data_IF_216453481620
#
_entry.id   IF_216453481620
#
_cell.length_a   1.000
_cell.length_b   1.000
_cell.length_c   1.000
_cell.angle_alpha   90.00
_cell.angle_beta   90.00
_cell.angle_gamma   90.00
#
_symmetry.space_group_name_H-M   'P 1'
#
loop_
_entity.id
_entity.type
_entity.pdbx_description
1 polymer ?
#
# COMPACT_ATOMS: atom_id res chain seq x y z
N UNK A 1 22.45 8.07 -10.66
CA UNK A 1 21.47 7.02 -10.54
C UNK A 1 22.44 5.29 -11.46
N UNK A 2 22.35 4.43 -10.20
CA UNK A 2 22.27 3.24 -11.20
C UNK A 2 21.15 2.67 -11.77
N UNK A 3 21.19 2.30 -13.55
CA UNK A 3 20.04 1.99 -13.87
C UNK A 3 19.42 1.10 -13.12
N UNK A 4 17.95 1.25 -13.11
CA UNK A 4 17.18 0.01 -12.17
C UNK A 4 16.74 -1.12 -13.47
N UNK A 5 16.09 -2.34 -12.96
CA UNK A 5 15.52 -3.07 -14.49
C UNK A 5 14.49 -2.20 -13.87
N UNK A 6 13.30 -2.66 -15.71
CA UNK A 6 12.34 -1.51 -15.82
C UNK A 6 10.95 -2.37 -15.44
N UNK A 7 10.03 -1.46 -15.14
CA UNK A 7 8.81 -2.59 -13.85
C UNK A 7 7.74 -1.23 -14.24
N UNK A 8 6.49 -2.12 -14.40
CA UNK A 8 5.59 -1.41 -13.78
C UNK A 8 4.58 -1.27 -12.77
N UNK A 9 4.18 -0.56 -11.78
CA UNK A 9 3.88 -0.37 -10.78
C UNK A 9 2.01 -0.05 -10.36
N UNK A 10 1.53 -0.62 -9.82
CA UNK A 10 0.09 -0.41 -10.06
C UNK A 10 0.21 -0.34 -7.91
N UNK A 11 -1.28 0.63 -7.47
CA UNK A 11 -1.51 1.13 -6.29
C UNK A 11 -2.97 0.87 -6.07
N UNK A 12 -3.89 0.06 -5.59
CA UNK A 12 -4.77 -0.48 -5.26
C UNK A 12 -5.95 -0.23 -4.39
N UNK A 13 -5.88 0.66 -3.66
CA UNK A 13 -7.17 0.99 -2.74
C UNK A 13 -8.31 0.23 -3.39
N UNK A 14 -8.24 -1.42 -2.44
CA UNK A 14 -9.81 -1.89 -2.93
C UNK A 14 -10.88 -1.26 -2.22
N UNK A 15 -10.81 -0.71 -0.95
CA UNK A 15 -12.15 0.03 -0.27
C UNK A 15 -12.90 -1.73 0.54
N UNK A 16 -12.01 -2.48 0.53
CA UNK A 16 -12.23 -3.88 1.22
C UNK A 16 -13.52 -4.61 0.34
N UNK A 17 -14.65 -3.70 0.29
CA UNK A 17 -15.84 -4.55 -0.35
C UNK A 17 -16.77 -3.91 -1.61
N UNK A 18 -17.23 -4.66 -2.29
CA UNK A 18 -17.86 -3.83 -3.47
C UNK A 18 -18.79 -3.21 -3.11
N UNK A 19 -18.67 -2.26 -3.12
CA UNK A 19 -19.78 -0.76 -2.57
C UNK A 19 -19.63 0.52 -3.88
N UNK A 20 -20.87 0.44 -4.45
CA UNK A 20 -20.76 1.26 -5.96
C UNK A 20 -20.76 2.70 -5.09
N UNK A 21 -21.04 3.08 -3.85
CA UNK A 21 -21.44 4.25 -3.22
C UNK A 21 -19.79 4.56 -2.37
N UNK A 22 -18.89 3.44 -2.45
CA UNK A 22 -17.69 3.75 -1.64
C UNK A 22 -17.00 3.37 -2.77
N UNK A 23 -16.52 3.41 -3.89
CA UNK A 23 -15.33 2.69 -4.67
C UNK A 23 -14.00 2.63 -4.12
N UNK A 24 -13.51 1.80 -4.19
CA UNK A 24 -11.88 2.38 -4.40
C UNK A 24 -11.20 2.78 -5.23
N UNK A 25 -9.87 2.99 -5.38
CA UNK A 25 -9.18 3.73 -6.70
C UNK A 25 -7.85 3.24 -6.76
N UNK A 26 -7.44 3.18 -8.07
CA UNK A 26 -6.20 2.59 -8.71
C UNK A 26 -5.54 3.82 -9.17
N UNK A 27 -4.36 3.33 -9.63
CA UNK A 27 -2.89 4.13 -10.32
C UNK A 27 -2.19 3.48 -10.75
N UNK A 28 -1.54 3.81 -12.25
CA UNK A 28 -0.45 2.89 -12.04
C UNK A 28 0.84 4.17 -12.80
N UNK A 29 2.32 3.61 -12.65
CA UNK A 29 3.34 3.98 -13.72
C UNK A 29 4.09 3.19 -13.99
N UNK A 30 5.08 3.71 -15.05
CA UNK A 30 6.19 2.90 -15.76
C UNK A 30 7.46 3.24 -15.22
N UNK A 31 8.60 2.03 -15.22
CA UNK A 31 9.88 2.80 -14.86
C UNK A 31 10.69 2.05 -15.93
N UNK A 32 11.30 2.81 -16.81
CA UNK A 32 11.77 2.19 -18.35
C UNK A 32 13.33 1.50 -17.82
N UNK A 33 13.89 1.82 -16.76
CA UNK A 33 15.12 1.53 -15.95
C UNK A 33 16.04 2.91 -15.76
N UNK A 34 15.46 3.86 -16.02
CA UNK A 34 16.14 5.02 -15.95
C UNK A 34 15.35 6.77 -15.47
N UNK A 35 14.13 6.49 -15.95
CA UNK A 35 12.82 7.71 -15.76
C UNK A 35 11.48 6.78 -15.67
N UNK A 36 10.97 7.34 -14.67
CA UNK A 36 9.15 6.99 -14.54
C UNK A 36 8.54 8.07 -15.88
N UNK A 37 7.81 7.21 -16.35
CA UNK A 37 6.55 7.63 -17.29
C UNK A 37 5.38 6.93 -17.31
N UNK A 38 4.05 7.33 -18.12
CA UNK A 38 3.07 6.71 -18.62
C UNK A 38 2.23 7.04 -17.21
N UNK A 39 2.58 7.59 -16.09
CA UNK A 39 1.52 7.82 -15.03
C UNK A 39 0.18 7.58 -15.33
N UNK A 40 -0.59 6.95 -14.79
CA UNK A 40 -2.27 7.09 -15.03
C UNK A 40 -2.68 7.41 -13.37
N UNK A 41 -3.07 8.73 -13.48
CA UNK A 41 -3.39 9.38 -12.09
C UNK A 41 -4.47 8.42 -11.33
N UNK A 42 -4.49 8.76 -10.16
CA UNK A 42 -5.73 7.87 -9.34
C UNK A 42 -6.90 8.28 -9.58
N UNK A 43 -7.86 6.92 -9.63
CA UNK A 43 -9.42 6.96 -10.26
C UNK A 43 -10.05 6.17 -9.56
N UNK A 44 -11.36 6.29 -9.27
CA UNK A 44 -12.14 5.67 -8.58
C UNK A 44 -12.52 4.50 -9.28
N UNK A 45 -11.85 3.18 -8.41
CA UNK A 45 -12.66 1.96 -9.40
C UNK A 45 -13.51 0.78 -8.18
N UNK A 46 -14.30 0.40 -8.52
CA UNK A 46 -14.37 -1.24 -8.06
C UNK A 46 -13.48 -2.70 -8.64
N UNK A 47 -13.58 -3.49 -8.20
CA UNK A 47 -12.88 -4.65 -8.15
C UNK A 47 -12.97 -5.01 -9.87
N UNK A 48 -14.56 -4.97 -10.38
CA UNK A 48 -13.81 -5.53 -11.97
C UNK A 48 -13.19 -4.55 -12.77
N UNK A 49 -13.56 -3.17 -12.42
CA UNK A 49 -12.62 -2.12 -13.25
C UNK A 49 -11.53 -1.94 -12.81
N UNK A 50 -11.09 -2.38 -11.79
CA UNK A 50 -9.75 -2.42 -11.04
C UNK A 50 -9.36 -3.57 -12.33
N UNK A 51 -9.78 -4.62 -12.57
CA UNK A 51 -9.47 -5.72 -13.20
C UNK A 51 -8.34 -5.76 -14.73
N UNK A 52 -10.20 -4.88 -15.17
CA UNK A 52 -9.84 -3.95 -16.56
C UNK A 52 -8.83 -2.98 -16.90
N UNK A 53 -8.82 -2.68 -15.50
CA UNK A 53 -7.25 -1.35 -15.56
C UNK A 53 -6.07 -2.01 -15.80
N UNK A 54 -5.74 -3.14 -15.38
CA UNK A 54 -4.75 -4.10 -15.27
C UNK A 54 -4.47 -4.79 -16.51
N UNK A 55 -5.36 -5.01 -17.01
CA UNK A 55 -5.31 -5.65 -18.22
C UNK A 55 -5.13 -4.41 -19.52
N UNK A 56 -5.52 -3.90 -19.57
CA UNK A 56 -5.45 -2.33 -20.24
C UNK A 56 -4.32 -2.07 -20.40
N UNK A 57 -3.10 -2.26 -18.97
CA UNK A 57 -1.95 -1.55 -19.27
C UNK A 57 -1.16 -2.22 -20.15
N UNK A 58 -0.48 -1.09 -21.08
CA UNK A 58 0.47 -1.37 -22.22
C UNK A 58 1.56 -2.66 -21.70
N UNK A 59 1.44 -3.84 -22.90
CA UNK A 59 2.89 -4.37 -22.38
C UNK A 59 4.01 -4.28 -22.42
N UNK A 60 5.16 -3.29 -21.54
CA UNK A 60 5.69 -3.42 -21.27
C UNK A 60 7.33 -3.64 -20.73
N UNK A 61 8.22 -3.31 -21.07
CA UNK A 61 9.32 -4.13 -20.59
C UNK A 61 9.58 -4.12 -19.02
N UNK A 62 9.78 -5.88 -18.16
CA UNK A 62 9.68 -6.12 -17.02
C UNK A 62 8.52 -6.35 -16.53
N UNK A 63 8.33 -6.78 -15.22
CA UNK A 63 7.40 -7.17 -14.44
C UNK A 63 6.19 -5.91 -14.34
N UNK A 64 5.13 -6.69 -13.97
CA UNK A 64 3.95 -5.54 -13.31
C UNK A 64 4.02 -6.33 -11.90
N UNK A 65 4.33 -4.88 -10.99
CA UNK A 65 3.57 -5.24 -9.69
C UNK A 65 2.46 -4.49 -9.22
N UNK A 66 1.84 -5.04 -8.71
CA UNK A 66 0.31 -5.02 -7.74
C UNK A 66 0.65 -4.37 -6.48
N UNK A 67 1.24 -3.16 -5.41
CA UNK A 67 0.51 -3.31 -4.21
C UNK A 67 -1.12 -3.03 -4.19
N UNK A 68 -1.49 -3.49 -3.27
CA UNK A 68 -3.22 -3.85 -2.91
C UNK A 68 -2.73 -3.84 -1.32
N UNK A 69 -3.91 -2.48 -0.94
CA UNK A 69 -4.43 -2.35 0.32
C UNK A 69 -5.71 -3.42 0.17
N UNK A 70 -5.61 -4.21 0.46
CA UNK A 70 -6.51 -5.46 1.28
C UNK A 70 -6.14 -6.68 1.58
N UNK A 71 -6.51 -7.40 2.51
CA UNK A 71 -5.73 -8.96 3.00
C UNK A 71 -6.03 -9.90 1.92
N UNK A 72 -5.10 -10.05 1.75
CA UNK A 72 -5.42 -11.15 0.46
C UNK A 72 -5.22 -12.67 0.91
N UNK A 73 -4.54 -12.96 2.36
CA UNK A 73 -4.59 -14.34 2.82
C UNK A 73 -5.84 -13.78 4.28
N UNK A 74 -6.22 -14.80 4.44
CA UNK A 74 -7.26 -14.62 5.65
C UNK A 74 -7.67 -15.80 5.93
N UNK A 75 -6.84 -16.60 6.51
CA UNK A 75 -7.41 -17.89 7.37
C UNK A 75 -8.18 -17.50 8.45
N UNK A 76 -8.12 -16.80 8.95
CA UNK A 76 -8.60 -16.30 10.67
C UNK A 76 -10.18 -16.76 10.21
N UNK A 77 -10.76 -17.41 11.00
CA UNK A 77 -12.43 -17.57 11.29
C UNK A 77 -12.85 -16.11 11.80
N UNK A 78 -12.19 -15.50 12.98
CA UNK A 78 -12.89 -14.67 14.06
C UNK A 78 -11.47 -14.05 14.57
N UNK A 79 -11.72 -12.49 15.02
CA UNK A 79 -9.79 -12.07 15.70
C UNK A 79 -9.45 -11.40 14.23
N UNK A 80 -8.20 -11.05 14.76
CA UNK A 80 -7.05 -10.54 14.12
C UNK A 80 -6.18 -11.45 13.65
N UNK A 81 -5.82 -11.52 12.14
CA UNK A 81 -4.62 -11.84 11.58
C UNK A 81 -2.78 -11.89 12.61
N UNK A 82 -2.04 -13.27 12.58
CA UNK A 82 -0.88 -12.42 12.99
C UNK A 82 -0.15 -11.21 12.87
N UNK A 83 0.25 -11.15 11.27
CA UNK A 83 0.28 -9.83 11.26
C UNK A 83 0.17 -8.22 11.53
N UNK A 84 -1.20 -7.92 11.27
CA UNK A 84 -2.02 -7.19 11.90
C UNK A 84 -1.94 -6.80 13.47
N UNK A 85 -1.46 -8.05 14.11
CA UNK A 85 -1.28 -7.94 15.73
C UNK A 85 -0.36 -6.81 15.68
N UNK A 86 1.05 -7.02 14.88
CA UNK A 86 2.12 -6.61 14.96
C UNK A 86 2.10 -5.44 14.20
N UNK A 87 1.65 -4.54 12.98
CA UNK A 87 1.35 -3.80 12.56
C UNK A 87 0.29 -2.41 13.52
N UNK A 88 -0.30 -3.44 14.29
CA UNK A 88 -1.42 -2.59 14.99
C UNK A 88 -0.59 -2.38 16.51
N UNK A 89 0.97 -2.85 16.85
CA UNK A 89 1.42 -2.07 17.70
C UNK A 89 2.13 -0.97 17.78
N UNK A 90 2.71 -0.52 16.15
CA UNK A 90 2.96 0.45 15.64
C UNK A 90 1.99 1.64 15.36
N UNK A 91 0.71 0.93 14.83
CA UNK A 91 -0.29 2.29 14.07
C UNK A 91 -1.26 2.65 15.66
N UNK A 92 -1.84 1.79 16.43
CA UNK A 92 -2.71 1.93 17.37
C UNK A 92 -1.15 3.26 18.20
N UNK A 93 -0.27 3.01 18.49
CA UNK A 93 0.74 4.11 19.47
C UNK A 93 1.07 5.45 18.38
N UNK A 94 0.72 5.48 17.03
CA UNK A 94 0.77 6.59 16.35
C UNK A 94 -1.06 6.81 16.76
N UNK A 95 -1.89 6.36 17.43
CA UNK A 95 -3.12 6.97 17.39
C UNK A 95 -4.08 6.38 16.10
N UNK A 96 -3.92 5.71 14.94
CA UNK A 96 -4.63 4.91 14.40
C UNK A 96 -4.69 3.70 14.79
N UNK A 97 -5.88 3.07 13.75
CA UNK A 97 -6.66 1.86 14.07
C UNK A 97 -6.09 0.93 13.06
N UNK A 98 -6.06 -0.59 12.72
CA UNK A 98 -6.26 -1.58 12.49
C UNK A 98 -6.82 -2.48 12.12
N UNK A 99 -7.67 -2.48 10.98
CA UNK A 99 -8.92 -3.35 10.92
C UNK A 99 -8.74 -4.67 11.28
N UNK A 100 -9.15 -5.75 11.71
CA UNK A 100 -8.90 -7.17 11.88
C UNK A 100 -9.36 -7.59 10.57
N UNK A 101 -8.81 -8.59 9.53
CA UNK A 101 -9.25 -9.66 9.02
C UNK A 101 -9.69 -10.63 9.06
N UNK A 102 -11.06 -11.54 9.21
CA UNK A 102 -11.27 -12.63 9.24
C UNK A 102 -12.63 -13.13 8.55
N UNK A 103 -12.92 -13.93 8.42
CA UNK A 103 -13.79 -15.00 7.76
C UNK A 103 -15.27 -14.53 8.18
N UNK A 104 -15.15 -13.97 9.38
CA UNK A 104 -16.56 -13.66 10.22
C UNK A 104 -16.94 -12.11 9.38
N UNK A 105 -16.12 -11.64 9.15
CA UNK A 105 -16.53 -10.20 7.96
C UNK A 105 -17.49 -10.27 6.71
N UNK A 106 -18.17 -10.23 6.84
CA UNK A 106 -19.38 -10.72 5.69
C UNK A 106 -19.18 -9.38 4.58
N UNK A 107 -18.66 -9.89 3.66
CA UNK A 107 -18.78 -8.95 2.10
C UNK A 107 -17.52 -8.33 2.16
N UNK A 108 -16.35 -8.94 3.08
CA UNK A 108 -15.08 -8.16 3.07
C UNK A 108 -14.19 -8.93 3.19
N UNK A 109 -14.35 -10.22 3.77
CA UNK A 109 -13.77 -11.49 4.04
C UNK A 109 -14.40 -13.28 4.16
N UNK A 110 -15.43 -13.00 3.72
CA UNK A 110 -16.29 -14.64 3.38
C UNK A 110 -15.90 -15.31 2.37
N UNK A 111 -16.50 -15.93 2.24
CA UNK A 111 -16.27 -16.55 0.70
C UNK A 111 -16.81 -16.05 -0.48
N UNK A 112 -17.92 -15.22 -0.16
CA UNK A 112 -18.22 -14.39 -1.22
C UNK A 112 -17.55 -12.87 -1.57
N UNK A 113 -16.53 -12.92 -0.77
CA UNK A 113 -15.66 -11.47 -0.57
C UNK A 113 -15.08 -11.07 -2.42
N UNK A 114 -15.84 -10.29 -2.88
CA UNK A 114 -15.17 -9.81 -4.33
C UNK A 114 -13.54 -10.24 -4.52
N UNK A 115 -12.70 -9.73 -3.22
CA UNK A 115 -11.54 -10.11 -3.54
C UNK A 115 -10.79 -11.08 -4.12
N UNK A 116 -11.71 -12.33 -3.52
CA UNK A 116 -11.37 -13.63 -4.18
C UNK A 116 -11.78 -13.80 -5.95
N UNK A 117 -12.26 -13.08 -6.16
CA UNK A 117 -12.94 -12.91 -7.29
C UNK A 117 -11.86 -12.09 -8.39
N UNK A 118 -11.51 -11.68 -7.96
CA UNK A 118 -10.42 -10.46 -8.95
C UNK A 118 -9.15 -10.89 -8.37
N UNK A 119 -8.33 -11.51 -7.36
CA UNK A 119 -7.42 -12.44 -7.20
C UNK A 119 -7.26 -13.61 -8.26
N UNK A 120 -8.24 -14.34 -8.44
CA UNK A 120 -8.62 -15.20 -9.04
C UNK A 120 -8.35 -14.23 -10.80
N UNK A 121 -9.21 -13.71 -10.70
CA UNK A 121 -9.38 -13.23 -12.29
C UNK A 121 -8.07 -12.02 -12.73
N UNK A 122 -7.12 -12.26 -11.96
CA UNK A 122 -5.87 -11.61 -11.96
C UNK A 122 -4.65 -12.18 -12.52
N UNK A 123 -4.78 -13.83 -11.97
CA UNK A 123 -3.78 -14.77 -11.71
C UNK A 123 -2.42 -13.77 -11.58
N UNK A 124 -2.23 -13.00 -10.97
CA UNK A 124 -0.39 -12.92 -10.54
C UNK A 124 -0.02 -13.79 -9.54
N UNK A 125 1.40 -13.89 -9.64
CA UNK A 125 1.80 -14.25 -8.52
C UNK A 125 2.45 -13.55 -7.01
N UNK A 126 1.59 -14.16 -6.18
CA UNK A 126 1.51 -14.20 -4.94
C UNK A 126 2.83 -13.81 -4.46
N UNK A 127 4.19 -13.41 -4.16
CA UNK A 127 5.39 -13.81 -3.37
C UNK A 127 5.72 -12.38 -3.28
N UNK A 128 6.09 -11.59 -2.54
CA UNK A 128 7.17 -10.48 -2.57
C UNK A 128 7.93 -10.66 -2.27
N UNK A 129 8.89 -11.54 -1.96
CA UNK A 129 10.51 -11.54 -2.17
C UNK A 129 10.56 -11.72 -3.58
N UNK A 130 10.05 -12.91 -3.95
CA UNK A 130 10.52 -13.12 -5.64
C UNK A 130 10.58 -11.98 -6.74
N UNK A 131 9.40 -10.65 -6.48
CA UNK A 131 9.25 -9.52 -7.32
C UNK A 131 9.93 -8.91 -7.38
N UNK A 132 11.15 -8.75 -6.11
CA UNK A 132 12.24 -8.19 -6.32
C UNK A 132 13.35 -8.49 -7.50
N UNK A 133 13.73 -9.46 -7.64
CA UNK A 133 14.03 -10.13 -8.63
C UNK A 133 13.43 -10.92 -9.88
N UNK A 134 12.55 -10.66 -9.96
CA UNK A 134 11.66 -10.64 -10.98
C UNK A 134 11.65 -9.90 -12.08
N UNK A 135 12.31 -10.69 -13.51
CA UNK A 135 12.42 -9.90 -14.93
C UNK A 135 11.17 -9.87 -15.41
N UNK A 136 10.00 -10.65 -15.46
CA UNK A 136 8.59 -10.55 -16.11
C UNK A 136 7.76 -10.90 -15.34
N UNK A 137 6.15 -10.69 -15.74
CA UNK A 137 5.00 -11.38 -14.68
C UNK A 137 4.22 -10.34 -14.09
N UNK A 138 3.17 -10.82 -13.70
CA UNK A 138 2.43 -9.95 -13.21
C UNK A 138 2.87 -10.36 -11.36
N UNK A 139 2.75 -9.72 -10.86
CA UNK A 139 3.04 -9.99 -9.40
C UNK A 139 2.06 -8.90 -8.39
N UNK A 140 1.63 -9.27 -7.17
CA UNK A 140 1.02 -9.11 -6.41
C UNK A 140 1.68 -9.01 -4.66
N UNK A 141 1.53 -7.49 -3.98
CA UNK A 141 1.43 -7.67 -2.75
C UNK A 141 0.63 -7.07 -1.67
N UNK A 142 0.70 -8.02 -0.77
CA UNK A 142 -0.63 -6.93 0.15
C UNK A 142 0.33 -5.79 1.28
N UNK A 143 -0.38 -4.42 0.86
CA UNK A 143 0.02 -3.43 1.43
C UNK A 143 -0.95 -2.66 2.74
N UNK A 144 -0.78 -1.72 3.47
CA UNK A 144 -1.76 -1.37 4.15
C UNK A 144 -0.76 0.70 4.33
N UNK A 145 -1.50 1.35 3.63
CA UNK A 145 -0.76 2.70 3.34
C UNK A 145 -0.77 3.58 4.98
N UNK A 146 -1.40 3.56 5.38
CA UNK A 146 -1.43 3.89 6.75
C UNK A 146 -0.03 3.59 7.81
N UNK A 147 0.66 2.54 7.60
CA UNK A 147 1.55 1.42 8.51
C UNK A 147 2.63 2.28 8.02
N UNK A 148 3.02 2.91 6.19
CA UNK A 148 4.17 3.58 5.76
C UNK A 148 4.66 5.09 6.37
N UNK A 149 3.37 5.71 6.53
CA UNK A 149 3.32 6.79 7.29
C UNK A 149 4.74 7.22 8.42
N UNK A 150 4.71 6.58 10.20
CA UNK A 150 6.29 6.74 10.45
C UNK A 150 7.29 6.16 9.80
N UNK A 151 7.89 5.77 8.81
CA UNK A 151 8.78 5.37 7.70
C UNK A 151 8.67 6.65 6.98
N UNK A 152 8.05 7.00 6.53
CA UNK A 152 8.16 8.09 5.44
C UNK A 152 8.34 9.77 5.72
N UNK A 153 8.06 9.80 7.17
CA UNK A 153 8.28 11.32 7.73
C UNK A 153 8.18 10.94 9.35
N UNK A 154 9.43 11.89 9.75
CA UNK A 154 9.81 11.37 11.26
C UNK A 154 8.79 12.43 12.45
N UNK A 155 8.23 13.23 12.14
CA UNK A 155 6.64 13.94 12.62
C UNK A 155 5.51 13.23 12.59
N UNK A 156 5.54 12.12 12.06
CA UNK A 156 4.33 11.01 12.35
C UNK A 156 5.17 9.58 12.95
N UNK A 157 6.17 9.94 13.51
CA UNK A 157 6.31 8.27 14.03
C UNK A 157 6.94 9.10 15.96
N UNK A 158 5.77 8.94 16.31
CA UNK A 158 5.56 9.15 17.86
C UNK A 158 3.90 9.05 18.13
N UNK A 159 4.31 8.83 19.52
CA UNK A 159 2.87 8.66 20.71
C UNK A 159 1.76 9.57 20.33
N UNK A 160 0.82 9.20 19.36
CA UNK A 160 -0.87 9.48 19.08
C UNK A 160 -0.06 10.89 17.67
N UNK A 161 1.34 10.82 17.16
CA UNK A 161 1.69 11.25 16.14
C UNK A 161 1.24 11.36 14.84
N UNK A 162 0.07 10.25 14.53
CA UNK A 162 0.25 9.72 13.08
C UNK A 162 -1.27 11.04 12.79
N UNK A 163 -1.28 10.72 11.23
CA UNK A 163 -1.71 11.94 10.42
C UNK A 163 -3.60 11.49 10.53
N UNK A 164 -4.19 12.24 10.88
CA UNK A 164 -5.41 12.54 10.59
C UNK A 164 -6.21 12.97 9.22
N UNK A 165 -5.91 12.09 8.69
CA UNK A 165 -6.24 12.40 6.94
C UNK A 165 -7.38 11.99 6.79
N UNK A 166 -8.16 11.41 6.97
CA UNK A 166 -9.36 10.48 6.82
C UNK A 166 -10.68 11.12 6.39
N UNK A 167 -10.71 11.98 6.20
CA UNK A 167 -12.20 12.83 5.66
C UNK A 167 -13.70 12.04 6.06
N UNK A 168 -13.59 10.68 5.81
CA UNK A 168 -14.62 10.28 6.83
C UNK A 168 -14.64 9.78 7.81
N UNK A 169 -14.05 10.05 9.03
CA UNK A 169 -13.68 10.24 10.01
C UNK A 169 -13.85 11.48 10.38
N UNK A 170 -14.85 12.53 10.43
CA UNK A 170 -14.91 13.75 10.19
C UNK A 170 -14.79 14.04 12.31
N UNK A 171 -14.68 13.35 13.33
CA UNK A 171 -14.76 14.18 14.64
C UNK A 171 -13.02 14.06 14.61
N UNK A 172 -12.21 13.51 14.17
CA UNK A 172 -10.30 13.27 13.96
C UNK A 172 -10.01 13.87 12.95
N UNK A 173 -10.75 14.29 11.58
CA UNK A 173 -9.84 14.44 10.40
C UNK A 173 -9.30 16.01 10.83
N UNK A 174 -8.28 16.46 10.19
CA UNK A 174 -7.76 17.68 10.05
C UNK A 174 -7.18 18.23 8.89
N UNK A 175 -7.73 18.97 8.11
CA UNK A 175 -7.33 19.93 6.89
C UNK A 175 -5.98 19.89 6.66
N UNK A 176 -4.94 20.59 7.67
CA UNK A 176 -3.73 20.62 8.23
C UNK A 176 -3.10 19.33 7.97
N UNK A 177 -3.39 17.92 8.75
CA UNK A 177 -2.81 16.83 8.54
C UNK A 177 -3.35 16.39 6.63
N UNK A 178 -4.30 17.02 6.38
CA UNK A 178 -4.28 16.05 5.12
C UNK A 178 -3.37 16.90 3.92
N UNK A 179 -3.16 18.27 4.00
CA UNK A 179 -2.07 18.89 3.40
C UNK A 179 -0.83 18.71 3.76
N UNK A 180 -0.61 17.70 4.88
CA UNK A 180 0.76 17.55 5.35
C UNK A 180 0.99 16.42 5.03
N UNK A 181 -0.09 15.26 4.97
CA UNK A 181 0.06 13.86 4.21
C UNK A 181 0.38 14.13 2.94
N UNK A 182 -0.37 14.97 2.01
CA UNK A 182 0.38 15.26 0.61
C UNK A 182 1.25 15.61 0.56
N UNK A 183 2.10 16.18 1.47
CA UNK A 183 3.23 17.26 1.02
C UNK A 183 4.39 15.89 1.55
N UNK A 184 4.17 15.01 2.28
CA UNK A 184 5.15 13.74 2.68
C UNK A 184 4.81 12.92 1.05
N UNK A 185 3.94 13.17 0.71
CA UNK A 185 3.61 12.43 -0.59
C UNK A 185 4.37 12.52 -1.75
N UNK A 186 4.14 13.78 -1.92
CA UNK A 186 4.93 14.96 -2.68
C UNK A 186 6.57 14.50 -2.75
N UNK A 187 7.02 14.84 -1.59
CA UNK A 187 8.50 14.65 -1.25
C UNK A 187 8.88 13.43 -1.55
N UNK A 188 8.14 12.19 -1.40
CA UNK A 188 8.40 10.79 -1.29
C UNK A 188 8.40 10.54 -3.31
N UNK A 189 7.28 10.93 -3.67
CA UNK A 189 7.33 10.67 -5.11
C UNK A 189 8.69 11.80 -5.63
N UNK A 190 8.85 12.67 -5.66
CA UNK A 190 10.32 13.65 -5.82
C UNK A 190 11.22 12.63 -5.36
N UNK A 191 11.54 11.89 -4.05
CA UNK A 191 13.23 11.42 -3.96
C UNK A 191 12.92 10.22 -4.63
N UNK A 192 11.75 9.26 -5.05
CA UNK A 192 11.91 8.39 -5.97
C UNK A 192 12.15 8.34 -7.57
N UNK A 193 11.92 9.77 -7.93
CA UNK A 193 11.87 10.24 -9.58
C UNK A 193 10.59 10.06 -9.95
N UNK A 194 9.29 9.69 -9.43
CA UNK A 194 8.05 9.84 -9.48
C UNK A 194 7.32 11.31 -10.33
N UNK A 195 8.26 12.36 -10.61
CA UNK A 195 7.44 13.81 -10.94
C UNK A 195 6.38 13.72 -11.79
N UNK A 196 6.08 12.72 -12.69
CA UNK A 196 4.50 12.81 -13.22
C UNK A 196 3.56 13.04 -12.48
N UNK A 197 3.43 12.46 -11.01
CA UNK A 197 2.15 12.94 -10.00
C UNK A 197 2.39 14.31 -9.74
N UNK A 198 3.26 15.10 -9.41
CA UNK A 198 3.74 16.32 -8.63
C UNK A 198 2.04 17.00 -9.20
N UNK A 199 1.86 17.69 -10.87
CA UNK A 199 0.73 18.13 -10.95
C UNK A 199 -0.65 17.60 -9.82
N UNK A 200 -0.51 16.16 -9.90
CA UNK A 200 -1.87 15.63 -9.44
C UNK A 200 -1.96 16.00 -7.89
N UNK A 201 -0.94 16.24 -7.32
CA UNK A 201 -0.42 16.17 -5.69
C UNK A 201 -0.93 17.24 -5.75
N UNK A 202 -0.40 18.31 -6.27
CA UNK A 202 -0.55 19.76 -5.99
C UNK A 202 -2.05 19.98 -6.02
N UNK A 203 -2.56 19.61 -7.31
CA UNK A 203 -4.04 20.14 -6.76
C UNK A 203 -4.96 19.48 -6.32
N UNK A 204 -4.41 18.26 -5.71
CA UNK A 204 -4.89 17.19 -4.79
C UNK A 204 -5.00 18.41 -3.29
N UNK A 205 -3.71 18.88 -3.03
CA UNK A 205 -3.53 19.76 -1.73
C UNK A 205 -4.27 20.42 -1.62
N UNK A 206 -4.46 21.50 -2.71
CA UNK A 206 -5.23 22.39 -3.21
C UNK A 206 -6.80 22.54 -2.46
N UNK A 207 -7.53 21.00 -2.42
CA UNK A 207 -8.50 20.89 -2.01
C UNK A 207 -8.48 21.87 -0.38
N UNK A 208 -9.50 22.30 -0.29
CA UNK A 208 -10.42 23.00 0.84
C UNK A 208 -10.99 21.78 1.98
N UNK A 209 -11.51 20.88 0.97
CA UNK A 209 -12.83 20.10 1.12
C UNK A 209 -12.89 18.69 1.01
N UNK A 210 -11.93 17.71 1.25
CA UNK A 210 -11.43 16.69 0.68
C UNK A 210 -11.84 15.48 1.00
N UNK A 211 -12.40 14.67 -0.32
CA UNK A 211 -13.41 13.63 0.58
C UNK A 211 -13.01 12.48 0.66
N UNK A 212 -13.85 11.73 1.01
CA UNK A 212 -13.53 10.02 1.27
C UNK A 212 -13.03 9.47 -0.23
N UNK A 213 -13.34 9.70 -0.97
CA UNK A 213 -12.88 9.37 -2.40
C UNK A 213 -11.62 9.85 -2.69
N UNK A 214 -11.14 11.05 -2.24
CA UNK A 214 -10.12 11.39 -2.45
C UNK A 214 -8.87 10.47 -1.48
N UNK A 215 -9.66 10.34 -0.27
CA UNK A 215 -8.24 9.98 0.41
C UNK A 215 -8.01 8.37 -0.13
N UNK A 216 -9.15 7.72 -0.87
CA UNK A 216 -9.05 6.57 -1.50
C UNK A 216 -8.13 6.51 -2.77
N UNK A 217 -7.81 7.40 -3.39
CA UNK A 217 -7.42 8.09 -4.53
C UNK A 217 -5.75 8.39 -3.92
N UNK A 218 -5.49 8.60 -3.26
CA UNK A 218 -4.28 9.51 -2.37
C UNK A 218 -3.71 8.06 -1.63
N UNK A 219 -4.25 7.16 -0.99
CA UNK A 219 -3.99 5.65 -0.44
C UNK A 219 -3.50 4.86 -1.48
N UNK A 220 -4.39 4.96 -2.75
CA UNK A 220 -3.92 4.12 -4.47
C UNK A 220 -2.40 4.75 -4.59
N UNK A 221 -2.21 6.12 -4.38
CA UNK A 221 -1.24 5.80 -4.88
C UNK A 221 -0.02 5.83 -3.94
N UNK A 222 0.13 5.72 -3.00
CA UNK A 222 1.11 5.81 -1.84
C UNK A 222 0.84 4.23 -1.61
N UNK A 223 -0.13 2.74 -1.84
CA UNK A 223 0.03 1.89 -2.55
C UNK A 223 1.56 2.02 -3.36
N UNK A 224 1.07 2.26 -4.47
CA UNK A 224 1.82 2.44 -5.91
C UNK A 224 3.22 3.05 -5.38
N UNK A 225 3.46 3.74 -4.42
CA UNK A 225 4.80 4.51 -4.27
C UNK A 225 5.79 3.38 -3.50
N UNK A 226 4.82 2.86 -2.23
CA UNK A 226 5.55 1.49 -1.22
C UNK A 226 5.83 0.05 -2.40
N UNK A 227 5.13 0.17 -3.58
CA UNK A 227 5.77 -0.71 -4.97
C UNK A 227 7.09 -0.63 -5.60
N UNK A 228 7.14 0.81 -5.79
CA UNK A 228 8.57 1.26 -6.07
C UNK A 228 9.35 1.18 -5.00
N UNK A 229 8.97 1.63 -3.70
CA UNK A 229 10.08 1.48 -2.73
C UNK A 229 10.55 -0.07 -2.51
N UNK A 230 9.71 -0.68 -2.48
CA UNK A 230 9.58 -2.31 -2.29
C UNK A 230 10.80 -2.99 -3.54
N UNK A 231 10.85 -2.51 -5.00
CA UNK A 231 11.30 -2.99 -5.97
C UNK A 231 12.91 -2.69 -6.17
N UNK A 232 12.75 -0.65 -5.95
CA UNK A 232 14.04 -0.21 -6.31
C UNK A 232 14.74 0.45 -5.32
N UNK A 233 14.27 0.23 -3.77
CA UNK A 233 14.84 0.68 -2.61
C UNK A 233 16.15 -0.69 -2.30
N UNK A 234 16.73 -0.01 -1.37
CA UNK A 234 17.84 -1.02 -0.69
C UNK A 234 17.01 -1.87 -0.06
N UNK A 235 17.46 -3.64 0.19
CA UNK A 235 16.42 -4.79 0.77
C UNK A 235 15.93 -3.94 2.28
N UNK A 236 17.15 -3.14 2.84
CA UNK A 236 16.29 -3.49 4.27
C UNK A 236 15.35 -1.70 4.40
N UNK A 237 15.36 -0.97 3.69
CA UNK A 237 14.53 -0.06 3.55
C UNK A 237 12.58 -0.09 3.34
N UNK A 238 12.67 -1.13 3.00
CA UNK A 238 11.57 -1.93 3.80
C UNK A 238 11.19 -3.41 4.37
N UNK A 239 10.11 -4.02 5.12
CA UNK A 239 9.68 -5.32 5.29
C UNK A 239 8.77 -5.85 5.12
N UNK A 240 8.92 -7.19 4.79
CA UNK A 240 7.73 -7.86 5.00
C UNK A 240 7.41 -8.69 6.63
N UNK A 241 5.64 -7.95 7.16
CA UNK A 241 5.33 -8.45 8.25
C UNK A 241 4.73 -10.23 8.13
N UNK A 242 5.33 -10.87 8.69
CA UNK A 242 4.32 -12.42 8.61
C UNK A 242 4.57 -13.24 7.77
N UNK A 243 3.99 -13.85 6.28
CA UNK A 243 3.69 -14.54 5.61
C UNK A 243 3.02 -15.53 4.65
N UNK A 244 3.14 -16.15 4.18
CA UNK A 244 2.53 -16.37 2.53
C UNK A 244 1.58 -17.79 3.25
N UNK A 245 1.47 -17.93 4.31
CA UNK A 245 0.36 -19.08 5.19
C UNK A 245 -0.29 -18.80 6.12
N UNK A 246 -0.01 -17.60 7.20
CA UNK A 246 -0.45 -16.74 7.65
C UNK A 246 -1.68 -15.33 7.54
N UNK A 247 -0.79 -14.60 6.08
CA UNK A 247 -0.86 -13.22 5.86
C UNK A 247 0.28 -12.76 5.94
N UNK A 248 0.76 -11.66 5.19
CA UNK A 248 1.67 -10.71 5.55
C UNK A 248 1.27 -9.29 4.98
N UNK A 249 2.11 -8.29 5.24
CA UNK A 249 1.90 -6.85 4.86
C UNK A 249 3.44 -6.42 4.34
N UNK A 250 3.56 -5.94 3.45
CA UNK A 250 5.13 -5.08 2.62
C UNK A 250 4.63 -3.76 3.18
N UNK A 251 5.56 -2.91 3.73
CA UNK A 251 6.05 -1.51 4.50
C UNK A 251 7.08 -1.04 3.84
N UNK A 252 7.31 -0.05 4.33
CA UNK A 252 8.62 1.03 4.38
C UNK A 252 8.83 1.17 5.63
N UNK A 253 10.21 1.05 5.98
CA UNK A 253 10.71 0.95 7.53
C UNK A 253 11.67 1.47 7.42
N UNK A 254 11.32 3.06 8.58
CA UNK A 254 12.50 3.96 9.01
C UNK A 254 13.79 3.01 9.95
N UNK A 255 14.76 3.28 10.41
CA UNK A 255 15.56 2.88 11.57
C UNK A 255 14.30 2.65 13.10
N UNK A 256 13.96 3.54 13.09
CA UNK A 256 13.01 3.81 14.44
C UNK A 256 12.09 2.51 14.04
N UNK A 257 11.14 2.87 13.02
CA UNK A 257 9.89 1.79 12.69
C UNK A 257 10.23 0.13 12.93
N UNK A 258 11.41 0.35 12.03
CA UNK A 258 12.15 -1.16 11.93
C UNK A 258 12.13 -1.77 13.63
N UNK A 259 12.84 -1.36 14.15
CA UNK A 259 13.17 -1.47 15.47
C UNK A 259 12.22 -1.77 16.41
N UNK A 260 10.83 -0.98 15.86
CA UNK A 260 9.39 -1.32 16.83
C UNK A 260 8.90 -2.25 16.17
N UNK A 261 8.77 -2.74 15.26
CA UNK A 261 8.21 -3.54 14.42
C UNK A 261 8.76 -5.01 14.60
N UNK A 262 10.29 -5.13 14.34
CA UNK A 262 10.92 -6.54 14.85
C UNK A 262 10.58 -6.55 16.14
N UNK A 263 10.90 -5.87 16.95
CA UNK A 263 10.50 -6.11 18.45
C UNK A 263 9.01 -6.88 19.00
N UNK A 264 8.03 -6.37 18.37
CA UNK A 264 6.74 -6.60 18.09
C UNK A 264 6.57 -8.14 17.24
N UNK A 265 6.98 -7.95 16.76
CA UNK A 265 7.25 -9.41 15.26
C UNK A 265 8.03 -10.46 15.90
N UNK A 266 8.81 -10.43 17.01
CA UNK A 266 9.85 -11.62 17.65
C UNK A 266 8.83 -11.82 18.78
N UNK A 267 8.26 -10.72 19.65
CA UNK A 267 7.51 -11.26 20.94
C UNK A 267 6.36 -12.04 20.40
N UNK A 268 5.69 -11.82 19.62
CA UNK A 268 4.61 -12.48 18.60
C UNK A 268 5.00 -13.45 17.67
N UNK A 269 5.71 -14.13 17.89
CA UNK A 269 6.42 -14.95 16.65
C UNK A 269 5.87 -15.45 15.40
N UNK A 270 5.74 -13.55 15.23
CA UNK A 270 5.19 -13.43 13.79
C UNK A 270 6.91 -13.20 12.83
N UNK A 271 6.74 -13.44 11.66
CA UNK A 271 7.99 -13.46 10.38
C UNK A 271 8.12 -11.89 9.92
N UNK A 272 9.31 -11.38 10.51
CA UNK A 272 9.81 -10.53 9.61
C UNK A 272 10.83 -10.65 8.38
N UNK A 273 10.64 -10.23 7.64
CA UNK A 273 11.96 -10.58 6.65
C UNK A 273 12.27 -9.06 6.14
N UNK A 274 13.36 -8.77 6.34
CA UNK A 274 13.95 -7.45 5.29
C UNK A 274 14.69 -8.46 4.55
N UNK A 275 14.98 -7.88 3.48
CA UNK A 275 15.65 -8.32 2.08
C UNK A 275 17.00 -8.36 1.94
N UNK A 276 17.66 -7.81 2.80
CA UNK A 276 18.99 -7.86 3.02
C UNK A 276 19.55 -8.59 3.99
N UNK A 277 19.04 -10.18 4.58
CA UNK A 277 19.73 -10.70 5.69
C UNK A 277 20.05 -11.94 4.87
N UNK A 278 21.06 -12.33 4.15
CA UNK A 278 22.04 -13.35 4.03
C UNK A 278 22.05 -13.79 5.48
#
# INVERSE_FOLDING_TARGET
MTAGSPATFIGFDSAWADNSKAPGAICSIHFDGSVFSGFLAPRLVGFAAALEFIRALPNRAGPTLLALDQPTIVPNATGMRPVEKVAATLVSWVGGGVQPANRGRRGMFDDGAPVWRFLSGLGAVEDPLAVRTAMTGLHLMEVFPALAFPSLADEFFGRLAGPRYNPGRRATFRLEHWQRVITVVMSEATRLGCHEADTWLANLRASDRPTKGDQDRLDALICMLVAVRWRLDEPDASAMIGDLTTGYIVTPTSAAARTRLAAAAYERRVPYTMTGAR
#
